data_IF_543136409279
#
_entry.id   IF_543136409279
#
_cell.length_a   1.000
_cell.length_b   1.000
_cell.length_c   1.000
_cell.angle_alpha   90.00
_cell.angle_beta   90.00
_cell.angle_gamma   90.00
#
_symmetry.space_group_name_H-M   'P 1'
#
loop_
_entity.id
_entity.type
_entity.pdbx_description
1 polymer ?
#
# COMPACT_ATOMS: atom_id res chain seq x y z
N UNK A 1 8.19 -12.45 14.90
CA UNK A 1 7.14 -11.00 14.50
C UNK A 1 8.12 -10.06 15.38
N UNK A 2 8.22 -9.07 14.98
CA UNK A 2 8.48 -7.55 15.94
C UNK A 2 7.47 -7.35 16.90
N UNK A 3 7.70 -6.82 17.88
CA UNK A 3 6.56 -6.53 19.04
C UNK A 3 5.79 -5.09 18.37
N UNK A 4 4.97 -4.87 17.57
CA UNK A 4 4.88 -3.52 16.78
C UNK A 4 4.12 -2.83 18.36
N UNK A 5 4.20 -1.62 18.57
CA UNK A 5 3.45 -0.95 19.03
C UNK A 5 2.18 -1.09 18.51
N UNK A 6 0.96 -0.42 19.79
CA UNK A 6 0.00 -0.27 19.70
C UNK A 6 -0.68 1.31 19.93
N UNK A 7 -1.23 1.95 18.74
CA UNK A 7 -1.97 3.46 19.49
C UNK A 7 -3.33 3.68 19.46
N UNK A 8 -3.60 4.48 19.75
CA UNK A 8 -5.39 4.52 19.85
C UNK A 8 -5.55 5.75 18.84
N UNK A 9 -6.37 5.27 18.24
CA UNK A 9 -7.10 5.72 16.56
C UNK A 9 -8.48 5.85 17.26
N UNK A 10 -9.07 7.25 16.95
CA UNK A 10 -10.43 7.17 16.47
C UNK A 10 -11.26 6.38 16.19
N UNK A 11 -11.97 5.89 15.81
CA UNK A 11 -12.82 4.84 15.17
C UNK A 11 -13.38 5.55 13.84
N UNK A 12 -13.82 6.86 13.61
CA UNK A 12 -13.99 7.51 12.52
C UNK A 12 -13.77 8.89 12.69
N UNK A 13 -12.22 8.72 11.86
CA UNK A 13 -11.38 9.46 12.00
C UNK A 13 -11.42 10.11 10.84
N UNK A 14 -11.84 12.14 11.04
CA UNK A 14 -12.28 12.57 9.79
C UNK A 14 -11.05 12.49 8.83
N UNK A 15 -11.71 12.23 6.92
CA UNK A 15 -10.64 11.99 6.47
C UNK A 15 -11.30 12.45 5.09
N UNK A 16 -10.58 12.91 4.18
CA UNK A 16 -10.84 13.55 3.04
C UNK A 16 -11.19 12.32 1.67
N UNK A 17 -11.03 11.38 1.97
CA UNK A 17 -11.02 10.15 1.01
C UNK A 17 -12.46 10.15 0.23
N UNK A 18 -13.22 9.98 1.96
CA UNK A 18 -14.70 9.77 1.24
C UNK A 18 -15.80 11.27 0.76
N UNK A 19 -15.24 12.28 0.98
CA UNK A 19 -15.63 13.71 0.98
C UNK A 19 -16.19 13.16 -0.22
N UNK A 20 -17.58 14.18 -0.36
CA UNK A 20 -18.71 14.36 -1.82
C UNK A 20 -18.48 15.61 -2.41
N UNK A 21 -17.57 16.97 -1.72
CA UNK A 21 -18.06 18.27 -1.50
C UNK A 21 -16.80 18.25 -2.20
N UNK A 22 -15.61 17.83 -2.86
CA UNK A 22 -14.45 18.26 -3.77
C UNK A 22 -13.91 16.93 -4.16
N UNK A 23 -14.43 16.82 -5.77
CA UNK A 23 -13.86 15.79 -6.63
C UNK A 23 -12.62 15.94 -6.69
N UNK A 24 -12.03 16.72 -6.91
CA UNK A 24 -10.91 17.04 -7.47
C UNK A 24 -9.63 16.60 -6.00
N UNK A 25 -9.79 17.56 -5.05
CA UNK A 25 -9.33 17.10 -3.77
C UNK A 25 -9.49 15.55 -3.87
N UNK A 26 -10.87 14.87 -3.56
CA UNK A 26 -10.98 13.60 -3.39
C UNK A 26 -9.61 12.73 -3.87
N UNK A 27 -9.70 12.99 -5.48
CA UNK A 27 -9.00 12.27 -6.53
C UNK A 27 -7.36 12.33 -6.18
N UNK A 28 -6.95 13.68 -6.18
CA UNK A 28 -5.68 13.77 -5.27
C UNK A 28 -5.55 13.03 -4.27
N UNK A 29 -6.17 12.63 -2.99
CA UNK A 29 -5.96 11.86 -2.05
C UNK A 29 -5.20 10.47 -2.91
N UNK A 30 -6.53 9.77 -2.96
CA UNK A 30 -6.40 8.34 -3.96
C UNK A 30 -5.15 8.19 -5.02
N UNK A 31 -4.78 9.47 -5.61
CA UNK A 31 -3.97 8.96 -6.51
C UNK A 31 -2.47 9.31 -5.46
N UNK A 32 -2.34 9.69 -4.31
CA UNK A 32 -1.10 10.39 -3.87
C UNK A 32 -1.26 8.89 -3.15
N UNK A 33 -1.24 8.11 -2.72
CA UNK A 33 -1.48 6.83 -1.93
C UNK A 33 -0.38 5.80 -3.04
N UNK A 34 0.94 5.88 -2.52
CA UNK A 34 2.14 5.03 -3.04
C UNK A 34 2.03 4.14 -2.26
N UNK A 35 1.32 3.11 -2.87
CA UNK A 35 1.75 1.33 -2.55
C UNK A 35 3.01 0.61 -3.07
N UNK A 36 3.59 1.30 -3.70
CA UNK A 36 4.94 0.66 -4.71
C UNK A 36 5.93 0.57 -2.77
N UNK A 37 5.67 1.21 -2.09
CA UNK A 37 6.72 1.22 -0.80
C UNK A 37 6.42 0.21 -0.25
N UNK A 38 5.24 -0.46 -0.43
CA UNK A 38 5.25 -1.88 0.13
C UNK A 38 5.92 -3.17 0.33
N UNK A 39 6.55 -2.87 -1.06
CA UNK A 39 7.43 -3.95 -1.64
C UNK A 39 8.55 -4.38 -0.96
N UNK A 40 9.06 -5.02 -0.23
CA UNK A 40 10.16 -5.64 0.58
C UNK A 40 11.23 -6.54 0.03
N UNK A 41 12.30 -6.33 0.43
CA UNK A 41 13.01 -7.76 -0.29
C UNK A 41 14.06 -8.21 1.45
N UNK A 42 13.46 -9.14 1.55
CA UNK A 42 13.81 -10.35 3.06
C UNK A 42 14.20 -11.40 2.27
N UNK A 43 15.39 -11.56 3.67
CA UNK A 43 16.38 -12.89 3.69
C UNK A 43 15.07 -13.99 3.78
N UNK A 44 15.74 -15.04 2.17
CA UNK A 44 14.87 -16.42 2.03
C UNK A 44 14.87 -17.62 3.15
N UNK A 45 15.97 -16.97 4.04
CA UNK A 45 16.00 -18.16 5.27
C UNK A 45 15.13 -17.38 6.64
N UNK A 46 14.68 -16.39 7.07
CA UNK A 46 14.50 -15.34 8.02
C UNK A 46 13.16 -15.56 8.06
N UNK A 47 12.09 -16.00 7.29
CA UNK A 47 11.00 -16.28 7.38
C UNK A 47 10.18 -17.46 6.94
N UNK A 48 9.29 -18.22 8.18
CA UNK A 48 8.38 -19.43 7.66
C UNK A 48 7.54 -18.61 6.53
N UNK A 49 7.73 -18.22 5.47
CA UNK A 49 7.34 -17.40 4.04
C UNK A 49 7.42 -18.34 2.77
N UNK A 50 6.91 -18.95 1.67
CA UNK A 50 7.06 -19.13 0.48
C UNK A 50 7.76 -18.38 -0.24
N UNK A 51 8.70 -19.15 -0.82
CA UNK A 51 9.84 -18.67 -1.60
C UNK A 51 8.87 -17.50 -2.51
N UNK A 52 9.40 -16.17 -2.46
CA UNK A 52 8.95 -15.34 -3.43
C UNK A 52 9.51 -15.13 -4.84
N UNK A 53 9.61 -13.90 -5.79
CA UNK A 53 10.31 -13.61 -6.78
C UNK A 53 11.86 -13.68 -6.52
N UNK A 54 12.63 -13.44 -6.86
CA UNK A 54 13.98 -12.76 -6.84
C UNK A 54 14.29 -11.47 -6.61
N UNK A 55 15.18 -11.15 -5.21
CA UNK A 55 15.14 -9.97 -5.13
C UNK A 55 16.95 -9.63 -6.75
N UNK A 56 16.18 -8.58 -7.30
CA UNK A 56 16.94 -7.99 -8.31
C UNK A 56 18.80 -7.70 -7.77
N UNK A 57 18.61 -6.98 -6.64
CA UNK A 57 19.83 -6.45 -6.18
C UNK A 57 20.97 -7.41 -5.42
N UNK A 58 20.23 -8.58 -4.51
CA UNK A 58 20.53 -9.35 -3.54
C UNK A 58 20.12 -10.62 -3.62
N UNK A 59 20.63 -11.70 -4.37
CA UNK A 59 19.91 -13.19 -4.56
C UNK A 59 19.89 -14.08 -3.17
N UNK A 60 20.25 -13.28 -2.03
CA UNK A 60 19.57 -14.48 -0.94
C UNK A 60 18.39 -13.68 -0.37
N UNK A 61 17.72 -13.01 -0.87
CA UNK A 61 16.45 -12.23 -0.72
C UNK A 61 15.31 -12.38 -1.67
N UNK A 62 14.02 -12.41 -1.32
CA UNK A 62 12.87 -12.53 -2.15
C UNK A 62 12.02 -11.26 -1.75
N UNK A 63 11.31 -10.53 -2.68
CA UNK A 63 10.40 -9.69 -2.84
C UNK A 63 9.23 -10.24 -2.28
N UNK A 64 8.50 -9.31 -1.55
CA UNK A 64 7.15 -9.54 -1.34
C UNK A 64 6.72 -8.25 -0.95
N UNK A 65 5.32 -8.38 -0.96
CA UNK A 65 4.22 -7.11 -0.70
C UNK A 65 3.60 -7.10 0.73
N UNK A 66 3.77 -6.24 1.68
CA UNK A 66 3.48 -5.74 2.96
C UNK A 66 1.78 -5.36 2.96
N UNK A 67 0.97 -6.79 3.05
CA UNK A 67 -0.50 -7.04 3.63
C UNK A 67 -0.67 -5.07 3.36
N UNK A 68 -0.63 -4.37 4.39
CA UNK A 68 -1.34 -3.16 5.14
C UNK A 68 -1.47 -2.48 3.13
N UNK A 69 0.19 -1.95 3.01
CA UNK A 69 -0.01 -1.64 1.39
C UNK A 69 -0.56 -1.88 0.50
N UNK A 70 -0.71 -3.95 0.45
CA UNK A 70 -1.85 -4.58 -0.65
C UNK A 70 -3.30 -3.99 -0.41
N UNK A 71 -3.63 -3.81 1.08
CA UNK A 71 -4.94 -3.46 1.31
C UNK A 71 -5.14 -2.24 0.87
N UNK A 72 -4.04 -1.10 0.97
CA UNK A 72 -4.30 0.03 -0.03
C UNK A 72 -4.34 0.44 -1.59
N UNK A 73 -3.64 -0.54 -1.85
CA UNK A 73 -3.68 -1.05 -3.17
C UNK A 73 -5.08 -0.89 -3.55
N UNK A 74 -5.69 -2.27 -2.75
CA UNK A 74 -7.07 -2.85 -3.53
C UNK A 74 -7.78 -1.66 -3.25
N UNK A 75 -7.83 -0.49 -1.97
CA UNK A 75 -8.69 0.84 -2.20
C UNK A 75 -8.71 1.22 -3.13
N UNK A 76 -6.95 1.68 -3.61
CA UNK A 76 -7.30 2.96 -4.50
C UNK A 76 -7.75 1.89 -6.03
N UNK A 77 -7.55 0.73 -6.59
CA UNK A 77 -7.81 0.02 -7.36
C UNK A 77 -9.37 0.44 -7.71
N UNK A 78 -9.73 0.01 -6.26
CA UNK A 78 -11.82 -0.10 -6.48
C UNK A 78 -12.13 1.44 -6.84
N UNK A 79 -11.36 2.70 -6.14
CA UNK A 79 -12.23 3.64 -6.19
C UNK A 79 -11.65 4.41 -7.40
N UNK A 80 -10.35 3.93 -8.21
CA UNK A 80 -10.26 4.15 -9.47
C UNK A 80 -11.26 3.77 -10.87
N UNK A 81 -11.81 2.14 -10.37
CA UNK A 81 -12.76 1.49 -11.49
C UNK A 81 -13.77 1.95 -11.22
N UNK A 82 -14.57 2.18 -9.82
CA UNK A 82 -15.80 2.67 -9.64
C UNK A 82 -15.60 4.54 -10.34
N UNK A 83 -14.92 5.44 -10.21
CA UNK A 83 -14.51 6.69 -10.59
C UNK A 83 -14.67 6.78 -12.42
N UNK A 84 -14.07 5.66 -12.41
CA UNK A 84 -13.75 5.14 -14.20
C UNK A 84 -15.62 5.28 -14.84
N UNK A 85 -15.99 4.19 -14.05
CA UNK A 85 -17.39 3.85 -14.25
C UNK A 85 -18.17 5.17 -14.30
N UNK A 86 -18.08 5.64 -13.19
CA UNK A 86 -18.67 7.08 -12.82
C UNK A 86 -18.84 7.90 -14.40
N UNK A 87 -17.72 7.92 -14.57
CA UNK A 87 -17.54 9.15 -15.52
C UNK A 87 -17.13 8.48 -17.19
N UNK A 88 -17.69 7.63 -16.87
CA UNK A 88 -17.52 6.30 -18.59
C UNK A 88 -16.29 6.44 -19.15
N UNK A 89 -15.29 6.35 -18.56
CA UNK A 89 -14.02 6.11 -18.99
C UNK A 89 -13.50 4.74 -19.18
N UNK A 90 -12.62 4.20 -20.09
CA UNK A 90 -12.00 2.87 -20.31
C UNK A 90 -11.31 2.62 -18.93
N UNK A 91 -11.36 1.54 -18.53
CA UNK A 91 -10.82 0.52 -17.28
C UNK A 91 -10.09 0.22 -17.20
N UNK A 92 -8.90 0.92 -16.35
CA UNK A 92 -7.69 0.59 -16.13
C UNK A 92 -7.39 -0.78 -15.80
N UNK A 93 -8.23 -1.39 -14.69
CA UNK A 93 -8.23 -2.72 -13.92
C UNK A 93 -9.67 -3.32 -14.42
N UNK A 94 -9.25 -4.64 -15.25
CA UNK A 94 -10.85 -5.81 -15.18
C UNK A 94 -11.27 -5.91 -13.80
N UNK A 95 -12.58 -6.49 -14.13
CA UNK A 95 -13.37 -6.75 -13.24
C UNK A 95 -12.88 -7.68 -12.13
N UNK A 96 -11.71 -8.83 -12.75
CA UNK A 96 -11.42 -9.66 -11.71
C UNK A 96 -10.59 -9.43 -10.68
N UNK A 97 -9.66 -8.41 -11.23
CA UNK A 97 -8.80 -7.75 -10.71
C UNK A 97 -9.71 -6.72 -9.39
N UNK A 98 -11.02 -6.37 -9.35
CA UNK A 98 -11.40 -5.36 -8.08
C UNK A 98 -11.90 -6.86 -7.10
N UNK A 99 -12.66 -7.89 -8.07
CA UNK A 99 -12.74 -8.90 -7.10
C UNK A 99 -11.95 -9.44 -6.38
N UNK A 100 -10.78 -9.62 -6.44
CA UNK A 100 -9.79 -9.67 -5.67
C UNK A 100 -8.98 -9.12 -5.00
N UNK A 101 -9.19 -7.45 -5.33
CA UNK A 101 -9.09 -6.53 -4.51
C UNK A 101 -10.42 -6.63 -3.11
N UNK A 102 -11.41 -7.03 -3.51
CA UNK A 102 -12.50 -6.98 -2.61
C UNK A 102 -12.24 -8.06 -1.40
N UNK A 103 -12.13 -9.41 -2.24
CA UNK A 103 -11.71 -10.80 -1.20
C UNK A 103 -10.59 -10.15 -0.07
N UNK A 104 -9.79 -9.70 -0.82
CA UNK A 104 -8.55 -9.84 -0.04
C UNK A 104 -8.76 -8.61 1.00
N UNK A 105 -9.54 -7.59 0.73
CA UNK A 105 -9.83 -6.91 1.91
C UNK A 105 -11.03 -7.32 2.66
N UNK A 106 -12.09 -7.99 2.47
CA UNK A 106 -12.60 -9.28 2.99
C UNK A 106 -11.78 -10.11 3.91
N UNK A 107 -11.14 -10.49 3.58
CA UNK A 107 -10.22 -11.70 4.17
C UNK A 107 -9.20 -10.77 5.37
N UNK A 108 -9.03 -9.57 5.73
CA UNK A 108 -8.22 -9.06 5.98
C UNK A 108 -9.47 -8.10 7.45
N UNK A 109 -10.35 -7.91 7.12
CA UNK A 109 -11.50 -7.61 7.89
C UNK A 109 -11.91 -9.01 8.52
N UNK A 110 -12.34 -9.98 8.55
CA UNK A 110 -12.24 -11.14 9.15
C UNK A 110 -11.33 -11.58 10.15
N UNK A 111 -9.58 -11.22 9.76
CA UNK A 111 -8.43 -11.57 10.15
C UNK A 111 -8.22 -10.31 10.97
N UNK A 112 -8.57 -9.50 10.87
CA UNK A 112 -8.33 -8.39 11.97
C UNK A 112 -9.29 -8.85 13.15
N UNK A 113 -10.73 -9.29 12.95
CA UNK A 113 -11.92 -8.73 13.57
C UNK A 113 -12.00 -8.01 14.75
N UNK A 114 -12.23 -7.02 14.15
CA UNK A 114 -12.15 -5.87 15.39
C UNK A 114 -13.41 -5.55 15.93
N UNK A 115 -13.22 -5.76 17.62
CA UNK A 115 -14.30 -6.12 18.17
C UNK A 115 -14.73 -4.63 18.58
N UNK A 116 -14.07 -3.37 18.29
CA UNK A 116 -14.94 -1.89 18.71
C UNK A 116 -16.15 -2.07 18.40
N UNK A 117 -17.16 -1.85 19.07
CA UNK A 117 -18.67 -1.14 19.11
C UNK A 117 -18.82 0.05 18.42
N UNK A 118 -19.36 -0.05 17.03
CA UNK A 118 -19.82 1.24 16.52
C UNK A 118 -20.98 1.80 16.91
N UNK A 119 -21.27 2.84 17.27
CA UNK A 119 -22.44 3.65 17.40
C UNK A 119 -23.37 3.91 16.59
N UNK A 120 -25.17 3.18 16.40
CA UNK A 120 -25.54 3.46 15.22
C UNK A 120 -26.98 4.36 15.68
N UNK A 121 -26.72 5.32 14.25
CA UNK A 121 -28.32 6.07 14.84
C UNK A 121 -28.00 7.76 14.58
N UNK A 122 -26.61 8.31 15.00
CA UNK A 122 -25.83 9.04 15.47
C UNK A 122 -24.71 9.00 13.90
N UNK A 123 -24.97 10.25 13.06
CA UNK A 123 -23.68 10.43 11.99
C UNK A 123 -22.88 10.62 12.78
N UNK A 124 -21.52 10.77 12.66
CA UNK A 124 -20.35 10.92 13.16
C UNK A 124 -19.98 12.72 12.89
N UNK A 125 -20.39 13.40 12.18
CA UNK A 125 -20.53 14.77 11.93
C UNK A 125 -21.72 15.40 12.78
N UNK A 126 -22.86 14.70 13.68
CA UNK A 126 -23.94 15.32 14.57
C UNK A 126 -23.49 14.87 16.11
N UNK A 127 -22.41 13.63 16.11
CA UNK A 127 -22.07 13.62 17.94
C UNK A 127 -20.69 13.58 17.89
N UNK A 128 -20.23 14.69 18.78
CA UNK A 128 -18.85 15.04 19.11
C UNK A 128 -18.54 13.87 20.38
N UNK A 129 -19.45 12.92 20.68
CA UNK A 129 -18.90 11.76 21.55
C UNK A 129 -18.07 10.59 20.64
N UNK A 130 -19.05 10.19 19.57
CA UNK A 130 -18.05 9.61 18.53
C UNK A 130 -16.71 9.68 17.63
N UNK A 131 -16.57 10.83 18.12
CA UNK A 131 -15.35 11.36 18.05
C UNK A 131 -13.99 11.62 19.01
N UNK A 132 -14.85 10.63 20.38
CA UNK A 132 -14.41 10.58 21.68
C UNK A 132 -14.20 8.46 21.67
N UNK A 133 -14.72 8.04 21.07
CA UNK A 133 -14.37 6.49 20.50
C UNK A 133 -13.19 5.96 20.15
N UNK A 134 -12.15 5.22 20.66
CA UNK A 134 -11.20 4.71 20.22
C UNK A 134 -10.84 3.43 19.86
N UNK A 135 -10.39 2.80 19.16
CA UNK A 135 -9.55 1.66 18.68
C UNK A 135 -7.74 1.69 18.82
N UNK A 136 -7.65 0.16 18.82
CA UNK A 136 -6.18 -0.38 18.51
C UNK A 136 -5.96 -0.27 18.04
N UNK A 137 -5.38 0.37 17.01
CA UNK A 137 -4.45 -0.07 15.64
C UNK A 137 -3.00 -0.02 16.08
N UNK A 138 -2.28 -1.07 14.75
CA UNK A 138 -0.89 -1.39 15.10
C UNK A 138 -0.41 0.27 14.76
N UNK A 139 0.89 0.73 14.92
CA UNK A 139 0.93 1.94 14.36
C UNK A 139 1.88 2.08 13.29
N UNK A 140 1.01 2.92 12.37
CA UNK A 140 1.69 2.93 10.55
C UNK A 140 3.13 3.51 10.06
N UNK A 141 3.47 4.28 11.76
CA UNK A 141 4.78 5.29 11.71
C UNK A 141 6.04 3.74 11.40
N UNK A 142 5.75 2.90 12.52
CA UNK A 142 6.60 1.17 12.47
C UNK A 142 6.84 0.70 11.36
N UNK A 143 5.60 0.99 10.80
CA UNK A 143 5.38 -0.09 9.29
C UNK A 143 6.32 0.41 8.11
N UNK A 144 5.79 2.03 8.53
CA UNK A 144 6.71 2.70 7.27
C UNK A 144 8.28 2.46 7.45
N UNK A 145 8.87 2.82 8.88
CA UNK A 145 10.11 2.75 8.60
C UNK A 145 10.36 0.83 8.39
N UNK A 146 9.37 0.35 9.18
CA UNK A 146 10.08 -1.28 8.49
C UNK A 146 10.05 -1.42 6.98
N UNK A 147 9.18 -0.79 5.97
CA UNK A 147 9.09 -0.72 4.86
C UNK A 147 9.95 -0.07 3.89
N UNK A 148 10.58 0.87 4.82
CA UNK A 148 11.85 2.22 4.38
C UNK A 148 13.12 1.14 4.27
N UNK A 149 13.32 0.60 5.39
CA UNK A 149 14.21 -0.16 5.66
C UNK A 149 15.01 -1.55 4.79
N UNK A 150 13.48 -2.02 4.56
CA UNK A 150 13.86 -3.12 3.79
C UNK A 150 12.80 -3.07 2.28
N UNK A 151 13.26 -1.82 1.69
CA UNK A 151 12.60 -1.67 0.42
C UNK A 151 13.29 -2.59 -0.54
N UNK A 152 12.54 -2.68 -1.33
CA UNK A 152 12.82 -3.54 -3.04
C UNK A 152 12.72 -2.64 -3.70
N UNK A 153 13.10 -0.84 -3.54
CA UNK A 153 13.27 -0.17 -4.96
C UNK A 153 12.26 -0.47 -5.91
N UNK A 154 10.85 -0.73 -5.19
CA UNK A 154 9.61 -0.78 -6.47
C UNK A 154 9.01 0.15 -6.51
N UNK A 155 8.70 0.83 -8.26
CA UNK A 155 7.94 1.88 -8.17
C UNK A 155 7.30 1.22 -9.84
N UNK A 156 6.21 0.81 -9.23
CA UNK A 156 5.67 -0.04 -10.59
C UNK A 156 5.06 1.18 -11.42
N UNK A 157 5.34 0.56 -12.61
CA UNK A 157 5.30 1.30 -13.96
C UNK A 157 3.46 0.82 -14.63
N UNK A 158 2.82 1.35 -15.68
CA UNK A 158 1.15 0.99 -15.92
C UNK A 158 2.05 -0.04 -17.38
N UNK A 159 0.81 -0.36 -17.49
CA UNK A 159 1.39 -1.35 -18.45
C UNK A 159 1.59 -0.61 -20.42
N UNK A 160 1.43 0.41 -20.19
CA UNK A 160 1.65 1.15 -21.62
C UNK A 160 3.04 1.67 -21.61
N UNK A 161 3.49 1.90 -20.19
CA UNK A 161 4.56 2.61 -19.94
C UNK A 161 6.14 1.75 -20.17
N UNK A 162 7.43 2.61 -21.07
CA UNK A 162 8.12 2.02 -20.38
C UNK A 162 8.74 1.34 -19.16
N UNK A 163 9.50 0.13 -19.41
CA UNK A 163 10.02 0.25 -17.68
C UNK A 163 9.18 -1.05 -17.61
N UNK A 164 7.48 -1.50 -17.70
CA UNK A 164 6.78 -2.37 -17.32
C UNK A 164 7.15 -3.73 -17.40
N UNK A 165 7.70 -4.20 -16.25
CA UNK A 165 8.09 -5.73 -16.08
C UNK A 165 9.28 -5.93 -16.20
N UNK A 166 9.70 -4.58 -16.13
CA UNK A 166 11.42 -5.00 -16.48
C UNK A 166 12.53 -4.57 -15.31
N UNK A 167 13.56 -4.79 -15.39
CA UNK A 167 14.69 -4.43 -14.19
C UNK A 167 14.59 -2.95 -13.98
N UNK A 168 13.99 -1.68 -14.75
CA UNK A 168 13.44 -0.36 -14.06
C UNK A 168 12.70 -0.42 -13.03
N UNK A 169 12.01 -1.12 -12.91
CA UNK A 169 10.68 -1.15 -11.90
C UNK A 169 11.33 -1.22 -10.80
N UNK A 170 12.64 -1.51 -10.35
CA UNK A 170 13.53 -2.02 -9.56
C UNK A 170 14.60 -1.05 -8.56
N UNK A 171 14.44 0.03 -9.37
CA UNK A 171 15.86 1.06 -9.57
C UNK A 171 15.69 2.10 -8.80
N UNK A 172 14.41 2.27 -8.02
CA UNK A 172 13.72 3.36 -6.97
C UNK A 172 13.99 3.01 -5.71
N UNK A 173 15.01 3.14 -5.13
CA UNK A 173 15.86 3.03 -3.61
C UNK A 173 15.25 4.54 -2.97
N UNK A 174 15.03 4.07 -1.97
CA UNK A 174 15.38 5.56 -0.63
C UNK A 174 16.46 5.79 -0.66
N UNK A 175 17.00 6.37 -0.21
CA UNK A 175 18.92 7.24 0.14
C UNK A 175 19.20 6.03 1.36
N UNK A 176 18.60 6.08 2.08
CA UNK A 176 18.94 5.37 3.29
C UNK A 176 18.59 3.73 2.74
N UNK A 177 18.17 3.72 1.69
CA UNK A 177 17.93 1.88 1.71
C UNK A 177 19.76 1.85 1.52
N UNK A 178 20.05 0.38 2.14
CA UNK A 178 21.58 -0.42 2.19
C UNK A 178 21.63 -0.54 0.36
N UNK A 179 20.89 -0.71 -0.31
CA UNK A 179 21.09 -1.43 -1.77
C UNK A 179 21.22 0.42 -2.97
N UNK A 180 21.12 0.77 -1.87
CA UNK A 180 21.16 2.39 -2.83
C UNK A 180 22.63 2.68 -4.04
N UNK A 181 23.44 2.60 -3.05
CA UNK A 181 24.87 2.30 -3.93
C UNK A 181 24.88 1.32 -5.05
N UNK A 182 24.69 0.33 -4.60
CA UNK A 182 24.54 -0.55 -5.96
C UNK A 182 23.95 0.11 -6.80
N UNK A 183 22.28 0.05 -6.88
CA UNK A 183 21.51 0.54 -7.53
C UNK A 183 22.15 1.65 -8.52
N UNK A 184 22.51 2.84 -7.83
CA UNK A 184 23.12 3.52 -8.63
C UNK A 184 24.28 3.78 -9.23
N UNK A 185 25.02 2.70 -8.83
CA UNK A 185 26.23 2.30 -9.71
C UNK A 185 25.82 1.42 -11.01
N UNK A 186 24.87 0.85 -10.81
CA UNK A 186 24.02 0.02 -12.04
C UNK A 186 23.28 1.00 -13.09
N UNK A 187 23.22 2.15 -12.76
CA UNK A 187 22.50 3.27 -13.45
C UNK A 187 23.54 3.86 -14.36
N UNK A 188 24.47 4.22 -13.43
CA UNK A 188 25.42 4.64 -14.18
C UNK A 188 26.55 4.20 -15.52
N UNK A 189 26.48 2.75 -14.86
CA UNK A 189 26.84 1.61 -16.41
C UNK A 189 26.27 1.85 -17.43
N UNK A 190 24.82 1.37 -16.99
CA UNK A 190 23.74 1.13 -18.25
C UNK A 190 23.51 2.38 -18.26
N UNK A 191 23.92 4.06 -18.10
CA UNK A 191 23.20 4.84 -18.98
C UNK A 191 24.35 5.72 -19.76
N UNK A 192 25.86 4.81 -20.23
CA UNK A 192 26.85 5.19 -20.60
C UNK A 192 27.18 4.62 -21.87
N UNK A 193 26.11 3.97 -22.42
CA UNK A 193 25.47 3.39 -23.76
C UNK A 193 25.41 4.15 -24.63
#
# INVERSE_FOLDING_TARGET
MHDWSTCDVPVAPPSGFGSSANQTQRDALWWSLDTSRGFVALDKNQLNLKSSEAFPWDETRSVYLVNAFHGLYCLRVIYIYLRQLQNQEDLRYDFNHVLHCLDSLRADVLCAADDTPIAVGNQPNDDPQLQVQTRKCRDWGHLEEFVTMNSACFQGHEPDEPGYQTIEEWQHCPKDSPYWATVQQYLSESGSS
#
